data_IF_282205266850
#
_entry.id   IF_282205266850
#
_cell.length_a   1.000
_cell.length_b   1.000
_cell.length_c   1.000
_cell.angle_alpha   90.00
_cell.angle_beta   90.00
_cell.angle_gamma   90.00
#
_symmetry.space_group_name_H-M   'P 1'
#
loop_
_entity.id
_entity.type
_entity.pdbx_description
1 polymer ?
#
# COMPACT_ATOMS: atom_id res chain seq x y z
N UNK A 1 24.32 -1.07 -3.18
CA UNK A 1 22.84 -2.09 -3.98
C UNK A 1 23.52 -3.04 -3.67
N UNK A 2 22.87 -3.64 -2.48
CA UNK A 2 22.83 -5.20 -2.10
C UNK A 2 22.60 -5.98 -3.37
N UNK A 3 23.54 -7.08 -3.66
CA UNK A 3 23.25 -8.52 -4.31
C UNK A 3 21.97 -9.15 -4.34
N UNK A 4 21.09 -8.98 -3.10
CA UNK A 4 20.14 -9.67 -3.02
C UNK A 4 18.87 -9.08 -4.52
N UNK A 5 19.20 -7.55 -4.44
CA UNK A 5 18.16 -6.66 -5.37
C UNK A 5 18.16 -7.17 -6.79
N UNK A 6 19.16 -7.65 -7.12
CA UNK A 6 19.32 -8.03 -8.60
C UNK A 6 18.39 -10.13 -9.00
N UNK A 7 18.18 -10.47 -7.59
CA UNK A 7 17.77 -12.08 -7.92
C UNK A 7 16.39 -11.84 -7.95
N UNK A 8 15.80 -13.06 -8.20
CA UNK A 8 14.28 -13.45 -8.45
C UNK A 8 13.77 -13.09 -6.98
N UNK A 9 12.48 -12.46 -7.59
CA UNK A 9 11.58 -12.42 -5.86
C UNK A 9 11.61 -13.29 -5.20
N UNK A 10 10.98 -14.73 -5.44
CA UNK A 10 10.90 -15.70 -4.44
C UNK A 10 12.35 -16.27 -4.16
N UNK A 11 13.53 -16.05 -4.40
CA UNK A 11 14.83 -16.43 -3.87
C UNK A 11 15.38 -15.48 -2.96
N UNK A 12 14.80 -14.02 -2.69
CA UNK A 12 15.29 -12.72 -2.00
C UNK A 12 14.66 -13.14 -0.43
N UNK A 13 16.18 -13.63 0.83
CA UNK A 13 15.98 -13.15 2.16
C UNK A 13 16.83 -12.24 2.46
N UNK A 14 16.05 -11.30 3.77
CA UNK A 14 16.38 -10.48 4.17
C UNK A 14 16.26 -10.20 5.41
N UNK A 15 18.13 -10.69 5.88
CA UNK A 15 17.93 -10.22 7.74
C UNK A 15 17.59 -8.74 7.88
N UNK A 16 16.74 -8.39 9.24
CA UNK A 16 15.97 -7.17 9.43
C UNK A 16 16.87 -6.25 9.54
N UNK A 17 18.69 -6.37 9.93
CA UNK A 17 19.40 -5.29 9.77
C UNK A 17 19.79 -4.53 8.41
N UNK A 18 19.85 -5.62 7.26
CA UNK A 18 19.40 -5.04 6.07
C UNK A 18 18.45 -5.06 5.49
N UNK A 19 17.32 -4.95 6.36
CA UNK A 19 15.79 -4.84 5.62
C UNK A 19 15.78 -3.48 4.56
N UNK A 20 15.47 -3.60 3.57
CA UNK A 20 15.64 -2.77 2.28
C UNK A 20 14.64 -1.34 2.24
N UNK A 21 13.68 -1.30 3.31
CA UNK A 21 12.77 -0.51 3.79
C UNK A 21 13.48 0.65 4.67
N UNK A 22 14.82 0.41 5.61
CA UNK A 22 15.26 0.64 6.79
C UNK A 22 16.19 2.39 5.93
N UNK A 23 16.98 2.03 4.88
CA UNK A 23 17.44 3.02 4.44
C UNK A 23 16.51 4.43 3.64
N UNK A 24 15.35 4.21 3.38
CA UNK A 24 14.80 4.91 3.18
C UNK A 24 14.03 6.05 4.40
N UNK A 25 14.25 7.17 3.85
CA UNK A 25 13.88 8.31 4.63
C UNK A 25 13.06 8.76 4.92
N UNK A 26 12.08 7.76 4.62
CA UNK A 26 9.98 8.14 5.32
C UNK A 26 10.14 7.18 6.02
N UNK A 27 10.85 6.26 6.87
CA UNK A 27 10.49 5.32 7.77
C UNK A 27 11.34 5.95 8.86
N UNK A 28 11.21 5.96 10.28
CA UNK A 28 11.73 5.80 11.51
C UNK A 28 12.66 4.66 11.78
N UNK A 29 14.22 4.97 12.41
CA UNK A 29 14.86 3.86 12.73
C UNK A 29 14.61 3.33 14.30
N UNK A 30 14.48 2.06 14.01
CA UNK A 30 14.34 1.24 15.37
C UNK A 30 15.76 1.13 16.35
N UNK A 31 15.46 1.33 17.22
CA UNK A 31 16.44 1.15 18.39
C UNK A 31 17.10 -0.38 18.49
N UNK A 32 18.36 -0.61 19.45
CA UNK A 32 18.78 -2.05 19.44
C UNK A 32 17.81 -2.58 19.72
N UNK A 33 17.12 -2.57 20.60
CA UNK A 33 15.74 -3.51 21.08
C UNK A 33 14.94 -4.10 20.98
N UNK A 34 14.38 -3.22 19.90
CA UNK A 34 13.58 -3.36 18.70
C UNK A 34 13.50 -3.75 17.49
N UNK A 35 15.22 -3.51 17.04
CA UNK A 35 15.19 -4.14 16.31
C UNK A 35 15.74 -6.26 16.41
N UNK A 36 16.64 -6.03 17.33
CA UNK A 36 16.72 -7.24 18.16
C UNK A 36 15.31 -8.15 18.24
N UNK A 37 14.18 -7.56 18.76
CA UNK A 37 13.08 -8.30 18.89
C UNK A 37 11.99 -8.38 17.42
N UNK A 38 12.53 -7.39 16.75
CA UNK A 38 11.73 -8.07 15.54
C UNK A 38 12.57 -8.61 14.57
N UNK A 39 13.79 -9.17 14.41
CA UNK A 39 14.54 -9.96 14.12
C UNK A 39 13.96 -11.30 14.67
N UNK A 40 13.70 -11.18 15.89
CA UNK A 40 13.36 -12.67 16.36
C UNK A 40 11.34 -13.08 16.01
N UNK A 41 10.80 -11.86 15.95
CA UNK A 41 9.27 -11.99 15.58
C UNK A 41 9.09 -12.36 14.14
N UNK A 42 10.22 -12.26 13.36
CA UNK A 42 10.43 -12.42 11.70
C UNK A 42 10.33 -14.16 11.93
N UNK A 43 9.45 -14.54 10.83
CA UNK A 43 9.69 -15.82 10.52
C UNK A 43 10.46 -16.20 9.16
N UNK A 44 10.38 -15.33 7.94
CA UNK A 44 11.00 -15.11 6.85
C UNK A 44 10.24 -14.45 5.98
N UNK A 45 10.71 -14.87 4.77
CA UNK A 45 9.37 -14.18 3.05
C UNK A 45 8.71 -15.29 2.84
N UNK A 46 7.42 -14.00 2.36
CA UNK A 46 6.52 -15.06 0.96
C UNK A 46 6.82 -14.02 -0.12
N UNK A 47 7.20 -14.50 -1.13
CA UNK A 47 7.22 -14.08 -2.84
C UNK A 47 5.69 -14.50 -3.06
N UNK A 48 5.08 -13.69 -3.47
CA UNK A 48 3.78 -13.65 -4.48
C UNK A 48 3.65 -13.00 -5.71
N UNK A 49 3.21 -14.24 -6.69
CA UNK A 49 3.02 -13.86 -8.12
C UNK A 49 1.98 -12.48 -8.73
N UNK A 50 1.92 -11.40 -8.99
CA UNK A 50 0.83 -10.58 -9.84
C UNK A 50 -0.09 -11.54 -9.88
N UNK A 51 -1.34 -11.11 -9.57
CA UNK A 51 -2.95 -11.53 -9.45
C UNK A 51 -3.15 -12.64 -8.32
N UNK A 52 -2.01 -12.90 -7.80
CA UNK A 52 -2.25 -13.98 -6.86
C UNK A 52 -2.93 -13.27 -5.71
N UNK A 53 -3.79 -14.35 -4.65
CA UNK A 53 -4.64 -13.10 -3.41
C UNK A 53 -3.67 -13.82 -2.09
N UNK A 54 -2.99 -12.50 -1.42
CA UNK A 54 -2.01 -12.63 -0.37
C UNK A 54 -3.58 -13.00 0.73
N UNK A 55 -4.58 -12.19 1.19
CA UNK A 55 -5.58 -13.00 2.18
C UNK A 55 -6.84 -12.87 1.67
N UNK A 56 -7.69 -13.47 2.09
CA UNK A 56 -9.18 -13.86 1.63
C UNK A 56 -10.16 -13.19 2.77
N UNK A 57 -11.04 -12.53 2.96
CA UNK A 57 -11.77 -11.77 3.45
C UNK A 57 -12.74 -13.57 4.50
N UNK A 58 -12.94 -13.30 5.67
CA UNK A 58 -13.25 -14.19 6.39
C UNK A 58 -12.39 -15.20 6.47
N UNK A 59 -11.27 -15.17 6.36
CA UNK A 59 -10.38 -16.15 6.26
C UNK A 59 -9.72 -15.84 7.71
N UNK A 60 -9.42 -17.06 8.73
CA UNK A 60 -8.47 -17.00 9.80
C UNK A 60 -6.81 -17.23 9.28
N UNK A 61 -6.34 -16.34 9.16
CA UNK A 61 -4.70 -16.05 8.30
C UNK A 61 -4.12 -15.92 9.98
N UNK A 62 -2.96 -16.81 9.69
CA UNK A 62 -2.24 -16.89 11.39
C UNK A 62 -1.16 -16.08 10.98
N UNK A 63 -0.83 -15.03 10.33
CA UNK A 63 0.15 -14.21 9.65
C UNK A 63 -0.58 -12.49 9.32
N UNK A 64 0.81 -12.35 9.82
CA UNK A 64 1.10 -10.59 9.27
C UNK A 64 2.22 -10.72 8.17
N UNK A 65 1.64 -9.51 7.72
CA UNK A 65 2.72 -9.17 6.35
C UNK A 65 3.14 -8.01 6.63
N UNK A 66 4.67 -6.94 6.31
CA UNK A 66 5.02 -6.04 5.84
C UNK A 66 5.68 -6.25 4.41
N UNK A 67 5.06 -5.54 3.82
CA UNK A 67 5.39 -5.51 2.06
C UNK A 67 6.83 -4.83 2.22
N UNK A 68 7.66 -5.30 2.17
CA UNK A 68 9.12 -5.21 1.52
C UNK A 68 9.46 -4.98 -0.11
N UNK A 69 8.61 -5.15 -0.96
CA UNK A 69 8.44 -4.99 -2.72
C UNK A 69 7.01 -5.50 -3.07
N UNK A 70 7.02 -4.34 -4.22
CA UNK A 70 5.74 -4.53 -5.31
C UNK A 70 4.25 -3.80 -4.43
N UNK A 71 3.74 -4.10 -5.47
CA UNK A 71 2.32 -3.35 -4.98
C UNK A 71 1.24 -4.66 -4.79
N UNK A 72 -0.16 -3.99 -3.88
CA UNK A 72 -1.13 -4.92 -3.84
C UNK A 72 -2.37 -3.91 -3.98
N UNK A 73 -3.39 -4.42 -3.51
CA UNK A 73 -4.23 -3.71 -3.38
C UNK A 73 -5.63 -4.29 -2.30
N UNK A 74 -5.94 -3.75 -1.09
CA UNK A 74 -7.25 -3.91 -0.57
C UNK A 74 -8.76 -3.66 -1.12
N UNK A 75 -9.19 -4.65 -0.94
CA UNK A 75 -10.77 -4.91 -1.40
C UNK A 75 -11.95 -5.82 -1.22
N UNK A 76 -12.74 -5.26 -1.05
CA UNK A 76 -14.04 -5.97 -1.00
C UNK A 76 -15.11 -6.73 -1.71
N UNK A 77 -15.57 -7.78 -1.62
CA UNK A 77 -16.58 -7.68 -2.91
C UNK A 77 -18.36 -7.69 -2.31
N UNK A 78 -19.08 -7.41 -2.96
CA UNK A 78 -20.45 -7.02 -2.53
C UNK A 78 -21.06 -8.82 -3.04
N UNK A 79 -22.00 -9.27 -2.34
CA UNK A 79 -22.86 -10.77 -2.79
C UNK A 79 -23.15 -10.86 -3.98
N UNK A 80 -23.00 -9.48 -5.18
CA UNK A 80 -23.93 -9.49 -6.55
C UNK A 80 -22.05 -9.88 -7.69
N UNK A 81 -20.80 -9.60 -6.73
CA UNK A 81 -19.30 -9.72 -7.28
C UNK A 81 -18.71 -8.55 -7.45
N UNK A 82 -19.65 -7.52 -7.18
CA UNK A 82 -18.77 -6.17 -7.45
C UNK A 82 -17.90 -6.12 -6.93
N UNK A 83 -16.63 -5.20 -7.29
CA UNK A 83 -15.50 -5.11 -6.40
C UNK A 83 -15.45 -3.47 -6.13
N UNK A 84 -15.28 -3.28 -4.89
CA UNK A 84 -14.59 -2.14 -4.28
C UNK A 84 -13.54 -2.10 -3.69
N UNK A 85 -12.50 -1.59 -4.54
CA UNK A 85 -11.11 -1.11 -3.99
C UNK A 85 -10.74 -0.17 -2.57
N UNK A 86 -10.55 -0.44 -1.39
CA UNK A 86 -10.70 0.54 -0.43
C UNK A 86 -9.07 1.26 -0.47
N UNK A 87 -8.16 0.32 -0.60
CA UNK A 87 -7.02 1.41 -0.30
C UNK A 87 -5.47 0.60 -0.94
N UNK A 88 -4.13 1.03 -1.52
CA UNK A 88 -3.15 0.48 -2.38
C UNK A 88 -2.25 -0.10 -1.26
N UNK A 89 -1.28 -1.11 -1.19
CA UNK A 89 -0.52 -1.70 0.30
C UNK A 89 1.03 -1.49 -0.88
N UNK A 90 1.69 -1.17 -0.52
CA UNK A 90 3.20 -0.43 -0.73
C UNK A 90 4.07 -1.14 0.17
N UNK A 91 5.63 -0.56 -0.27
CA UNK A 91 6.56 -1.05 1.00
C UNK A 91 6.42 -0.38 1.88
N UNK A 92 6.38 -0.77 2.98
CA UNK A 92 5.96 -0.40 4.17
C UNK A 92 5.02 -0.72 5.30
N UNK A 93 4.07 -0.96 3.72
CA UNK A 93 2.39 -1.25 4.70
C UNK A 93 2.53 -2.44 4.91
N UNK A 94 1.81 -2.78 6.54
CA UNK A 94 1.55 -3.80 6.85
C UNK A 94 0.15 -4.11 6.46
N UNK A 95 -0.11 -5.52 6.27
CA UNK A 95 -1.11 -6.78 6.10
C UNK A 95 -1.54 -7.32 7.18
N UNK A 96 -3.20 -7.57 7.02
CA UNK A 96 -3.63 -8.62 7.98
C UNK A 96 -3.54 -8.12 9.77
N UNK A 97 -3.32 -6.75 9.81
CA UNK A 97 -3.17 -6.18 11.24
C UNK A 97 -4.78 -6.24 11.97
N UNK A 98 -5.90 -6.08 11.13
CA UNK A 98 -7.40 -6.07 11.85
C UNK A 98 -7.77 -7.84 11.97
N UNK A 99 -7.17 -8.23 11.30
CA UNK A 99 -7.46 -9.80 11.89
C UNK A 99 -7.34 -10.48 13.16
N UNK A 100 -5.83 -10.04 13.82
CA UNK A 100 -4.95 -10.03 14.57
C UNK A 100 -6.63 -9.67 16.11
N UNK A 101 -7.10 -8.67 15.66
CA UNK A 101 -7.93 -7.81 16.75
C UNK A 101 -9.07 -8.38 16.71
N UNK A 102 -9.60 -8.67 15.12
CA UNK A 102 -10.99 -8.90 15.21
C UNK A 102 -11.69 -10.58 14.84
N UNK A 103 -10.67 -11.63 14.85
CA UNK A 103 -10.48 -12.93 15.05
C UNK A 103 -10.45 -13.43 13.48
N UNK A 104 -11.26 -12.53 12.27
CA UNK A 104 -11.22 -12.48 11.10
C UNK A 104 -10.69 -11.66 10.36
N UNK A 105 -10.12 -12.47 8.91
CA UNK A 105 -9.70 -10.94 7.73
C UNK A 105 -11.09 -10.26 7.27
N UNK A 106 -11.27 -8.80 7.36
CA UNK A 106 -12.55 -7.96 7.04
C UNK A 106 -12.30 -7.69 5.92
N UNK A 107 -11.73 -8.11 5.08
CA UNK A 107 -11.02 -7.78 3.51
C UNK A 107 -10.52 -8.80 2.88
N UNK A 108 -10.36 -8.70 1.49
CA UNK A 108 -9.41 -9.33 0.54
C UNK A 108 -8.02 -8.54 0.00
N UNK A 109 -7.23 -9.24 0.14
CA UNK A 109 -5.58 -8.31 -0.72
C UNK A 109 -5.12 -9.18 -1.61
N UNK A 110 -4.83 -8.83 -3.20
CA UNK A 110 -4.54 -9.23 -4.26
C UNK A 110 -3.22 -8.31 -4.59
N UNK A 111 -2.29 -9.23 -5.20
CA UNK A 111 -0.91 -8.95 -5.91
C UNK A 111 -1.12 -7.91 -6.97
N UNK A 112 -0.81 -6.65 -7.45
CA UNK A 112 -0.71 -6.32 -8.51
C UNK A 112 0.15 -6.16 -9.71
N UNK A 113 1.58 -6.22 -8.56
CA UNK A 113 3.08 -6.73 -9.42
C UNK A 113 3.72 -7.90 -8.48
N UNK A 114 4.17 -8.61 -8.93
CA UNK A 114 5.09 -9.70 -7.90
C UNK A 114 5.80 -8.49 -6.93
N UNK A 115 5.53 -9.23 -5.44
CA UNK A 115 5.83 -8.52 -3.86
C UNK A 115 6.57 -9.85 -3.72
N UNK A 116 7.60 -9.00 -2.34
CA UNK A 116 8.12 -9.90 -1.66
C UNK A 116 7.15 -9.19 -0.05
N UNK A 117 6.68 -9.70 0.59
CA UNK A 117 6.37 -9.71 2.04
C UNK A 117 7.23 -10.46 3.00
N UNK A 118 7.65 -9.56 4.09
CA UNK A 118 8.18 -10.19 5.04
C UNK A 118 7.03 -10.61 6.36
N UNK A 119 7.07 -12.05 6.97
CA UNK A 119 6.06 -12.59 7.37
C UNK A 119 6.72 -13.07 8.93
N UNK A 120 5.33 -12.66 9.90
CA UNK A 120 5.44 -12.38 11.34
C UNK A 120 4.09 -13.67 11.40
N UNK A 121 4.64 -14.32 12.79
CA UNK A 121 2.70 -14.66 13.65
C UNK A 121 2.48 -13.88 14.05
N UNK A 122 0.87 -13.93 13.68
CA UNK A 122 -0.06 -13.26 14.27
C UNK A 122 -0.42 -13.27 15.98
N UNK A 123 0.20 -14.27 16.79
CA UNK A 123 0.08 -14.56 18.09
C UNK A 123 1.11 -13.69 18.98
N UNK A 124 2.09 -13.39 18.40
CA UNK A 124 3.25 -13.03 18.90
C UNK A 124 2.97 -11.56 19.00
N UNK A 125 1.61 -10.90 18.54
CA UNK A 125 1.00 -9.44 18.35
C UNK A 125 1.04 -9.14 20.01
N UNK A 126 0.64 -9.93 20.79
CA UNK A 126 0.38 -9.83 22.63
C UNK A 126 1.09 -9.81 22.94
N UNK A 127 2.15 -9.99 22.47
CA UNK A 127 3.59 -10.19 23.19
C UNK A 127 4.47 -8.73 22.74
N UNK A 128 4.64 -8.49 21.73
CA UNK A 128 5.07 -6.95 21.13
C UNK A 128 4.07 -5.96 22.01
N UNK A 129 2.41 -6.06 21.73
CA UNK A 129 2.14 -4.71 22.88
C UNK A 129 2.83 -4.28 24.28
N UNK A 130 2.88 -6.21 24.96
CA UNK A 130 3.24 -6.26 26.54
C UNK A 130 4.52 -5.87 26.77
N UNK A 131 5.46 -5.98 25.99
CA UNK A 131 6.99 -6.06 26.12
C UNK A 131 7.87 -4.72 25.54
N UNK A 132 7.40 -4.57 24.30
CA UNK A 132 7.68 -3.54 23.39
C UNK A 132 6.46 -1.68 23.18
N UNK A 133 6.61 -1.22 23.93
CA UNK A 133 5.50 -0.27 24.02
C UNK A 133 5.90 0.48 22.89
N UNK A 134 7.15 1.42 22.30
CA UNK A 134 7.46 1.82 21.31
C UNK A 134 6.57 1.08 19.77
N UNK A 135 7.40 0.03 19.68
CA UNK A 135 6.59 -0.91 18.14
C UNK A 135 4.90 -0.88 18.50
N UNK A 136 4.17 -1.39 20.28
CA UNK A 136 2.85 -0.72 20.24
C UNK A 136 2.22 0.57 19.70
N UNK A 137 3.00 1.37 19.77
CA UNK A 137 2.64 2.90 19.78
C UNK A 137 2.72 2.73 17.90
N UNK A 138 3.55 1.94 17.47
CA UNK A 138 3.67 2.41 15.87
C UNK A 138 2.80 1.67 15.09
N UNK A 139 2.13 0.57 15.62
CA UNK A 139 1.11 0.07 15.31
C UNK A 139 0.09 0.59 15.39
N UNK A 140 -0.07 1.62 16.46
CA UNK A 140 -1.38 1.94 16.72
C UNK A 140 -1.20 3.43 15.83
N UNK A 141 -0.55 3.84 15.74
CA UNK A 141 0.11 5.33 14.42
C UNK A 141 -0.33 4.58 13.57
N UNK A 142 0.40 3.22 12.57
CA UNK A 142 0.10 2.83 11.51
C UNK A 142 -1.28 2.68 11.34
N UNK A 143 -2.23 2.05 12.32
CA UNK A 143 -3.78 1.87 12.41
C UNK A 143 -4.35 3.31 11.79
N UNK A 144 -4.57 4.54 12.93
CA UNK A 144 -4.82 5.79 12.67
C UNK A 144 -4.48 6.83 11.31
N UNK A 145 -3.13 6.37 11.11
CA UNK A 145 -2.84 6.72 9.72
C UNK A 145 -3.93 6.06 8.23
N UNK A 146 -4.03 4.32 8.82
CA UNK A 146 -4.68 4.05 7.53
C UNK A 146 -6.20 4.34 7.84
N UNK A 147 -6.85 4.92 8.49
CA UNK A 147 -8.14 5.19 8.81
C UNK A 147 -7.90 6.72 8.74
N UNK A 148 -7.37 7.59 8.72
CA UNK A 148 -7.46 8.71 8.00
C UNK A 148 -7.30 8.49 6.30
N UNK A 149 -6.70 7.41 5.60
CA UNK A 149 -6.67 7.59 4.39
C UNK A 149 -8.01 7.05 4.14
N UNK A 150 -8.70 5.84 5.07
CA UNK A 150 -10.21 6.03 4.77
C UNK A 150 -10.94 7.34 4.62
N UNK A 151 -11.26 7.84 5.33
CA UNK A 151 -11.32 9.25 5.46
C UNK A 151 -11.44 9.99 4.31
N UNK A 152 -10.26 10.54 3.88
CA UNK A 152 -10.33 11.50 2.50
C UNK A 152 -10.60 11.18 1.63
N UNK A 153 -10.43 9.16 1.38
CA UNK A 153 -11.09 8.38 0.02
C UNK A 153 -13.07 8.52 0.48
N UNK A 154 -13.16 8.51 1.50
CA UNK A 154 -15.12 8.88 2.19
C UNK A 154 -15.09 10.06 1.32
N UNK A 155 -14.09 11.08 1.91
CA UNK A 155 -14.65 12.57 1.42
C UNK A 155 -14.11 12.93 -0.08
N UNK A 156 -13.34 12.29 -0.84
CA UNK A 156 -13.06 11.96 -2.07
C UNK A 156 -14.84 11.83 -3.02
N UNK A 157 -15.10 10.18 -2.52
CA UNK A 157 -15.93 9.61 -3.01
C UNK A 157 -17.55 10.61 -2.87
N UNK A 158 -17.44 11.32 -1.35
CA UNK A 158 -18.48 12.33 -1.46
C UNK A 158 -19.07 13.73 -1.92
N UNK A 159 -17.64 14.34 -2.12
CA UNK A 159 -17.65 15.45 -2.47
C UNK A 159 -16.61 16.11 -3.51
N UNK A 160 -15.90 15.22 -4.31
CA UNK A 160 -15.33 15.84 -5.44
C UNK A 160 -15.86 15.01 -6.90
N UNK A 161 -15.89 16.30 -7.45
CA UNK A 161 -16.19 15.56 -8.95
C UNK A 161 -15.71 14.46 -9.59
N UNK A 162 -16.11 13.59 -10.71
CA UNK A 162 -15.41 12.72 -10.87
C UNK A 162 -13.43 12.63 -11.38
N UNK A 163 -13.56 13.90 -11.79
CA UNK A 163 -12.48 14.31 -12.23
C UNK A 163 -11.39 14.38 -11.42
N UNK A 164 -11.96 15.03 -10.45
CA UNK A 164 -11.13 15.87 -9.14
C UNK A 164 -10.88 14.06 -8.65
N UNK A 165 -11.74 13.43 -8.16
CA UNK A 165 -11.45 12.16 -7.51
C UNK A 165 -10.26 11.11 -8.11
N UNK A 166 -10.61 10.96 -9.69
CA UNK A 166 -9.36 10.54 -9.96
C UNK A 166 -8.09 11.57 -10.28
N UNK A 167 -8.19 12.95 -10.48
CA UNK A 167 -6.45 13.03 -10.01
C UNK A 167 -5.82 13.08 -8.66
N UNK A 168 -7.40 13.34 -7.69
CA UNK A 168 -7.01 12.86 -5.98
C UNK A 168 -6.05 11.18 -5.90
N UNK A 169 -6.94 10.20 -6.10
CA UNK A 169 -6.71 9.02 -6.55
C UNK A 169 -5.25 9.06 -6.56
N UNK A 170 -4.55 9.34 -8.54
CA UNK A 170 -3.45 9.19 -8.66
C UNK A 170 -2.49 10.05 -8.18
N UNK A 171 -2.58 11.08 -7.54
CA UNK A 171 -1.68 12.29 -6.70
C UNK A 171 -1.34 11.47 -5.68
N UNK A 172 -2.30 10.80 -5.05
CA UNK A 172 -2.24 10.19 -3.36
C UNK A 172 -1.12 9.14 -3.71
N UNK A 173 -1.52 8.00 -4.42
CA UNK A 173 -0.85 7.22 -4.57
C UNK A 173 0.23 7.03 -5.30
N UNK A 174 0.80 8.44 -6.17
CA UNK A 174 1.95 8.79 -6.41
C UNK A 174 2.73 9.45 -5.03
N UNK A 175 2.39 10.32 -4.49
CA UNK A 175 2.89 10.57 -3.25
C UNK A 175 3.30 9.55 -2.13
N UNK A 176 2.62 9.11 -1.88
CA UNK A 176 3.19 7.44 -1.42
C UNK A 176 3.99 5.96 -1.70
N UNK A 177 4.00 6.60 -3.22
CA UNK A 177 5.09 5.59 -3.96
C UNK A 177 6.18 6.26 -3.88
N UNK A 178 6.12 7.33 -4.29
CA UNK A 178 7.74 8.14 -3.62
C UNK A 178 8.53 8.03 -2.26
N UNK A 179 7.88 8.23 -1.50
CA UNK A 179 7.91 7.95 -0.28
C UNK A 179 8.62 6.62 0.31
N UNK A 180 7.81 5.94 -0.24
CA UNK A 180 7.79 3.91 0.57
C UNK A 180 9.13 3.67 -1.00
N UNK A 181 10.45 4.61 -1.62
CA UNK A 181 11.27 4.55 -2.40
C UNK A 181 11.02 3.60 -4.01
N UNK A 182 9.70 3.31 -3.73
CA UNK A 182 9.19 3.22 -5.39
C UNK A 182 9.79 4.04 -6.75
N UNK A 183 9.65 3.19 -7.83
CA UNK A 183 9.93 3.97 -8.77
C UNK A 183 10.78 5.21 -8.75
N UNK A 184 12.15 4.80 -8.36
CA UNK A 184 13.41 5.51 -8.20
C UNK A 184 13.53 6.75 -9.00
N UNK A 185 13.81 6.72 -10.21
CA UNK A 185 13.26 7.98 -11.46
C UNK A 185 12.33 8.20 -12.07
N UNK A 186 11.82 9.47 -11.53
CA UNK A 186 10.66 9.64 -12.42
C UNK A 186 10.57 9.35 -14.00
N UNK A 187 9.40 9.43 -14.28
CA UNK A 187 7.85 9.44 -13.96
C UNK A 187 7.70 8.18 -12.95
N UNK A 188 6.49 8.45 -11.86
CA UNK A 188 6.04 7.07 -11.31
C UNK A 188 5.02 6.54 -11.82
N UNK A 189 5.47 5.13 -12.32
CA UNK A 189 4.41 4.33 -12.72
C UNK A 189 3.44 3.71 -12.01
N UNK A 190 2.45 3.45 -11.85
CA UNK A 190 1.27 2.92 -10.76
C UNK A 190 0.79 1.64 -11.85
N UNK A 191 0.84 0.14 -10.98
CA UNK A 191 0.59 -0.74 -12.01
C UNK A 191 -0.77 -1.21 -11.89
N UNK A 192 -1.96 -0.10 -12.35
CA UNK A 192 -3.27 -0.28 -12.15
C UNK A 192 -3.70 -0.08 -13.56
N UNK A 193 -5.03 -0.64 -13.50
CA UNK A 193 -6.15 -0.66 -14.89
C UNK A 193 -7.40 0.68 -14.33
N UNK A 194 -7.41 0.97 -15.48
CA UNK A 194 -9.05 1.31 -15.66
C UNK A 194 -10.35 0.90 -14.74
N UNK A 195 -10.22 -0.17 -14.65
CA UNK A 195 -10.95 -0.86 -13.83
C UNK A 195 -10.64 -1.10 -12.54
N UNK A 196 -9.32 -0.87 -12.10
CA UNK A 196 -9.39 -0.61 -10.62
C UNK A 196 -9.30 0.91 -10.05
N UNK A 197 -8.95 1.70 -11.11
CA UNK A 197 -9.67 2.79 -10.81
C UNK A 197 -11.17 3.38 -10.84
N UNK A 198 -12.27 2.23 -11.68
CA UNK A 198 -13.48 2.04 -11.28
C UNK A 198 -13.91 1.82 -9.67
N UNK A 199 -13.18 1.08 -10.05
CA UNK A 199 -13.64 -0.37 -8.56
C UNK A 199 -12.98 0.56 -7.11
N UNK A 200 -12.10 1.19 -7.28
CA UNK A 200 -11.82 2.43 -6.49
C UNK A 200 -12.87 3.85 -6.12
N UNK A 201 -12.98 4.00 -7.11
CA UNK A 201 -13.64 5.40 -7.17
C UNK A 201 -15.28 5.44 -7.06
N UNK A 202 -15.64 4.10 -7.54
CA UNK A 202 -17.21 3.73 -7.15
C UNK A 202 -18.13 4.26 -8.81
N UNK A 203 -16.99 4.30 -9.95
CA UNK A 203 -17.39 4.76 -11.06
C UNK A 203 -17.68 3.54 -11.90
N UNK A 204 -18.57 3.85 -13.04
CA UNK A 204 -18.72 2.81 -14.22
C UNK A 204 -17.70 2.89 -15.03
N UNK A 205 -17.36 1.37 -15.81
CA UNK A 205 -15.53 1.60 -16.20
C UNK A 205 -15.41 2.09 -17.66
N UNK A 206 -17.41 2.87 -17.89
CA UNK A 206 -17.45 3.47 -19.10
C UNK A 206 -16.91 5.34 -18.87
N UNK A 207 -17.62 5.60 -17.72
CA UNK A 207 -17.19 6.82 -16.86
C UNK A 207 -15.99 7.43 -16.59
N UNK A 208 -15.28 6.18 -16.02
CA UNK A 208 -13.85 5.70 -15.72
C UNK A 208 -13.05 6.33 -17.14
N UNK A 209 -13.42 5.65 -17.87
CA UNK A 209 -12.20 5.65 -19.68
C UNK A 209 -12.57 7.28 -19.80
N UNK A 210 -14.12 7.69 -19.76
CA UNK A 210 -13.81 8.86 -19.97
C UNK A 210 -13.02 10.28 -19.57
N UNK A 211 -13.37 9.85 -17.75
CA UNK A 211 -12.37 11.09 -16.99
C UNK A 211 -10.74 10.39 -16.78
N UNK A 212 -10.42 9.28 -17.28
CA UNK A 212 -8.83 9.22 -17.68
C UNK A 212 -8.25 9.91 -18.73
N UNK A 213 -9.36 9.85 -20.00
CA UNK A 213 -9.14 10.58 -21.25
C UNK A 213 -9.06 12.25 -21.21
N UNK A 214 -9.74 12.82 -20.01
CA UNK A 214 -9.41 13.94 -19.55
C UNK A 214 -8.24 14.60 -18.83
N UNK A 215 -7.88 13.50 -18.26
CA UNK A 215 -6.56 14.22 -17.38
C UNK A 215 -5.63 13.46 -18.74
N UNK A 216 -5.56 12.85 -19.48
CA UNK A 216 -4.80 12.72 -20.11
C UNK A 216 -4.91 13.73 -21.57
N UNK A 217 -5.43 14.69 -21.66
CA UNK A 217 -5.62 15.50 -22.73
C UNK A 217 -5.58 16.80 -22.10
N UNK A 218 -5.30 16.96 -20.72
CA UNK A 218 -4.55 17.90 -19.74
C UNK A 218 -2.71 17.56 -19.37
N UNK A 219 -2.47 16.61 -20.36
CA UNK A 219 -1.13 16.07 -19.69
C UNK A 219 -0.68 15.72 -18.92
N UNK A 220 -1.62 15.36 -17.65
CA UNK A 220 -1.21 15.17 -16.24
C UNK A 220 -0.97 14.21 -16.38
N UNK A 221 -1.30 12.89 -16.64
CA UNK A 221 -0.86 11.68 -17.16
C UNK A 221 -0.86 10.85 -18.17
N UNK A 222 -0.12 9.61 -18.45
CA UNK A 222 -0.28 8.87 -19.72
C UNK A 222 -0.04 7.53 -18.86
N UNK A 223 -1.26 6.73 -20.05
CA UNK A 223 -1.53 5.52 -19.67
C UNK A 223 -0.76 4.97 -21.22
N UNK A 224 0.08 3.38 -20.49
CA UNK A 224 0.63 2.51 -21.13
C UNK A 224 0.43 1.47 -20.79
N UNK A 225 1.18 0.58 -21.69
CA UNK A 225 1.21 -0.97 -21.39
C UNK A 225 2.13 -1.41 -19.80
N UNK A 226 1.25 -1.49 -18.78
CA UNK A 226 1.69 -1.46 -17.53
C UNK A 226 1.41 -0.39 -16.56
N UNK A 227 0.44 0.66 -16.57
CA UNK A 227 -0.45 0.92 -16.19
C UNK A 227 0.00 2.62 -15.96
N UNK A 228 -0.54 3.66 -15.29
CA UNK A 228 -0.99 4.97 -15.28
C UNK A 228 0.88 5.42 -15.10
N UNK A 229 1.50 6.34 -16.00
CA UNK A 229 1.96 7.06 -15.61
C UNK A 229 2.02 8.72 -15.31
N UNK A 230 2.67 9.27 -14.42
CA UNK A 230 2.27 10.39 -13.87
C UNK A 230 3.48 11.07 -14.46
N UNK A 231 2.38 11.96 -14.95
CA UNK A 231 3.27 13.48 -15.73
C UNK A 231 3.64 14.91 -15.09
N UNK A 232 2.18 15.26 -14.80
CA UNK A 232 2.31 16.15 -14.03
C UNK A 232 1.41 16.34 -12.63
N UNK A 233 2.49 15.96 -11.58
CA UNK A 233 1.90 15.41 -10.18
C UNK A 233 1.44 16.84 -9.86
N UNK A 234 2.28 18.06 -9.51
CA UNK A 234 1.33 19.32 -9.46
C UNK A 234 0.56 19.47 -9.50
N UNK A 235 -0.01 19.42 -10.89
CA UNK A 235 -1.42 19.64 -11.70
C UNK A 235 -2.33 18.65 -11.20
N UNK A 236 -1.92 17.38 -11.05
CA UNK A 236 -3.13 16.45 -10.29
C UNK A 236 -3.56 17.23 -8.63
N UNK A 237 -2.64 17.33 -7.98
CA UNK A 237 -3.03 18.20 -6.68
C UNK A 237 -3.71 19.34 -7.05
N UNK A 238 -3.56 20.45 -7.87
CA UNK A 238 -3.90 21.32 -8.11
C UNK A 238 -5.63 21.19 -8.40
N UNK A 239 -5.80 20.16 -9.45
CA UNK A 239 -7.36 19.55 -10.47
C UNK A 239 -7.43 19.34 -9.01
N UNK A 240 -7.41 18.25 -7.94
CA UNK A 240 -7.73 17.57 -6.79
C UNK A 240 -8.46 18.38 -5.61
N UNK A 241 -7.67 19.71 -5.04
CA UNK A 241 -7.49 20.64 -4.31
C UNK A 241 -6.94 19.99 -3.84
N UNK A 242 -5.58 19.66 -3.30
CA UNK A 242 -5.16 18.41 -2.39
C UNK A 242 -3.66 18.54 -1.99
N UNK A 243 -3.57 19.02 -0.57
CA UNK A 243 -2.05 19.86 -0.78
C UNK A 243 -0.74 18.53 -0.26
N UNK A 244 -1.37 17.27 -0.28
CA UNK A 244 -0.82 16.28 0.00
C UNK A 244 -0.60 15.20 1.30
N UNK A 245 0.00 14.51 1.75
CA UNK A 245 0.13 13.36 2.79
C UNK A 245 0.14 14.61 4.24
N UNK A 246 1.28 15.38 4.17
CA UNK A 246 2.47 15.97 5.23
C UNK A 246 3.60 14.90 5.32
N UNK A 247 4.67 15.49 4.94
CA UNK A 247 6.02 14.45 5.05
C UNK A 247 6.61 14.30 6.61
N UNK A 248 5.32 13.35 7.34
CA UNK A 248 6.52 12.54 8.06
C UNK A 248 6.79 11.24 8.19
N UNK A 249 7.84 11.33 8.88
CA UNK A 249 8.29 10.42 9.06
C UNK A 249 7.79 9.03 9.83
N UNK A 250 7.07 7.74 9.55
CA UNK A 250 6.65 6.90 9.83
C UNK A 250 7.27 5.90 10.41
N UNK A 251 6.57 4.85 10.87
CA UNK A 251 6.79 3.98 11.82
C UNK A 251 7.08 2.78 10.53
N UNK A 252 7.99 1.57 10.71
CA UNK A 252 7.69 0.23 10.06
C UNK A 252 7.79 -0.40 11.44
N UNK A 253 7.03 -1.64 10.77
CA UNK A 253 7.42 -3.15 11.48
C UNK A 253 7.90 -4.45 10.48
#
# INVERSE_FOLDING_TARGET
>A
MSSQSARPVASRQYNCEKCPLRPLPAFREFDKQELSFISTFKRGELAVDKGATVLVEGSHSAHLYTVLSGWAFRYKLLPDGRRQILNFSMPGDLIGLQGSLMGEMQHSVEALSPMLLCVFEREQLQELYRNHPGLAYDITWIASREERMLDENLLSIGRRTALERAAYLIAFIASRARGAGLNGKTPVQIPITQQHVADTLGLSLVHTNKTIRKLMDRKLVLWRDGGCEVIDYDGLKKLARWEGLGEDRRPLI
#
